data_IF_759500499778
#
_entry.id   IF_759500499778
#
_cell.length_a   1.000
_cell.length_b   1.000
_cell.length_c   1.000
_cell.angle_alpha   90.00
_cell.angle_beta   90.00
_cell.angle_gamma   90.00
#
_symmetry.space_group_name_H-M   'P 1'
#
loop_
_entity.id
_entity.type
_entity.pdbx_description
1 polymer ?
#
# COMPACT_ATOMS: atom_id res chain seq x y z
N UNK A 1 -6.08 -0.58 22.62
CA UNK A 1 -6.89 0.19 23.53
C UNK A 1 -6.55 0.12 25.28
N UNK A 2 -6.67 0.74 26.32
CA UNK A 2 -5.80 1.16 27.56
C UNK A 2 -6.63 0.78 28.31
N UNK A 3 -7.20 0.03 29.46
CA UNK A 3 -8.25 0.38 30.18
C UNK A 3 -7.80 1.10 31.57
N UNK A 4 -7.88 2.31 32.27
CA UNK A 4 -7.69 3.02 33.17
C UNK A 4 -8.00 2.60 34.62
N UNK A 5 -7.28 1.29 35.14
CA UNK A 5 -7.69 1.25 36.40
C UNK A 5 -6.47 1.49 37.28
N UNK A 6 -6.73 1.79 38.53
CA UNK A 6 -5.84 3.22 38.81
C UNK A 6 -4.60 3.00 39.48
N UNK A 7 -4.19 1.90 39.16
CA UNK A 7 -2.23 2.06 39.38
C UNK A 7 -2.13 1.03 38.06
N UNK A 8 -2.48 0.43 36.67
CA UNK A 8 -1.71 -0.37 35.91
C UNK A 8 -2.65 -0.45 34.70
N UNK A 9 -2.70 0.29 33.38
CA UNK A 9 -3.09 -0.11 31.95
C UNK A 9 -3.07 -1.83 31.35
N UNK A 10 -4.29 -2.29 31.24
CA UNK A 10 -3.85 -3.59 30.82
C UNK A 10 -4.20 -3.26 29.23
N UNK A 11 -2.95 -3.85 28.41
CA UNK A 11 -3.22 -4.08 27.01
C UNK A 11 -4.14 -5.77 26.99
N UNK A 12 -5.68 -5.60 25.88
CA UNK A 12 -5.83 -6.44 25.77
C UNK A 12 -6.17 -6.54 24.14
N UNK A 13 -5.60 -7.61 23.34
CA UNK A 13 -5.51 -7.77 21.69
C UNK A 13 -7.56 -8.38 21.46
N UNK A 14 -7.51 -7.81 21.03
CA UNK A 14 -9.49 -8.21 20.25
C UNK A 14 -9.70 -8.04 19.19
N UNK A 15 -10.76 -9.04 18.83
CA UNK A 15 -10.88 -8.85 16.67
C UNK A 15 -11.96 -8.22 16.93
N UNK A 16 -12.47 -7.13 16.13
CA UNK A 16 -14.00 -6.69 15.49
C UNK A 16 -14.40 -7.20 14.48
N UNK A 17 -15.76 -7.88 14.98
CA UNK A 17 -16.44 -8.43 13.99
C UNK A 17 -17.54 -7.30 13.79
N UNK A 18 -17.77 -6.85 12.73
CA UNK A 18 -18.93 -5.64 12.16
C UNK A 18 -18.70 -4.12 12.15
N UNK A 19 -19.16 -3.48 11.78
CA UNK A 19 -19.67 -2.14 11.21
C UNK A 19 -19.72 -1.27 12.67
N UNK A 20 -18.48 -0.05 12.59
CA UNK A 20 -18.06 0.41 13.68
C UNK A 20 -19.65 1.39 14.62
N UNK A 21 -20.56 1.73 13.42
CA UNK A 21 -21.20 2.41 13.87
C UNK A 21 -22.57 1.67 14.62
N UNK A 22 -22.54 0.46 14.33
CA UNK A 22 -23.39 -0.78 15.03
C UNK A 22 -22.77 -1.36 16.29
N UNK A 23 -21.90 -1.44 16.35
CA UNK A 23 -20.66 -1.95 17.44
C UNK A 23 -20.65 -0.58 18.45
N UNK A 24 -20.61 0.45 18.09
CA UNK A 24 -20.99 1.73 19.28
C UNK A 24 -22.43 1.94 19.59
N UNK A 25 -23.26 1.47 19.11
CA UNK A 25 -24.74 1.71 19.79
C UNK A 25 -25.16 0.66 20.70
N UNK A 26 -24.72 -0.96 20.56
CA UNK A 26 -24.70 -1.84 21.69
C UNK A 26 -23.55 -1.61 22.88
N UNK A 27 -22.45 -0.59 22.57
CA UNK A 27 -21.85 -0.56 24.08
C UNK A 27 -22.88 0.43 24.70
N UNK A 28 -22.91 0.99 24.25
CA UNK A 28 -23.61 2.08 25.09
C UNK A 28 -25.09 2.11 25.67
N UNK A 29 -25.92 1.07 25.04
CA UNK A 29 -26.86 0.55 25.51
C UNK A 29 -26.71 -0.39 26.74
N UNK A 30 -25.36 -0.99 26.22
CA UNK A 30 -24.71 -2.05 27.90
C UNK A 30 -24.66 -1.63 28.87
N UNK A 31 -23.84 -0.18 28.80
CA UNK A 31 -22.92 0.62 29.89
C UNK A 31 -24.71 0.91 30.08
N UNK A 32 -25.52 1.55 29.72
CA UNK A 32 -26.78 2.10 30.48
C UNK A 32 -27.32 1.02 31.18
N UNK A 33 -27.41 0.08 30.74
CA UNK A 33 -28.08 -1.11 31.91
C UNK A 33 -27.36 -1.30 32.58
N UNK A 34 -25.52 -1.79 32.52
CA UNK A 34 -24.59 -1.71 33.59
C UNK A 34 -24.93 -1.04 34.91
N UNK A 35 -24.78 0.59 34.17
CA UNK A 35 -25.64 1.59 35.69
C UNK A 35 -26.53 1.59 35.79
N UNK A 36 -27.48 1.54 35.37
CA UNK A 36 -28.81 1.13 36.48
C UNK A 36 -29.24 0.12 37.14
N UNK A 37 -27.80 -0.59 37.27
CA UNK A 37 -28.27 -2.09 37.81
C UNK A 37 -26.93 -1.82 38.68
N UNK A 38 -26.06 -0.97 38.82
CA UNK A 38 -25.03 -0.72 40.24
C UNK A 38 -23.98 -1.16 39.94
N UNK A 39 -24.01 -2.12 38.27
CA UNK A 39 -22.60 -2.94 38.28
C UNK A 39 -21.47 -2.40 37.86
N UNK A 40 -20.25 -2.53 38.14
CA UNK A 40 -18.84 -2.23 37.75
C UNK A 40 -18.97 -2.12 36.32
N UNK A 41 -18.79 -0.77 35.77
CA UNK A 41 -18.74 -0.38 34.09
C UNK A 41 -17.45 0.61 33.82
N UNK A 42 -16.91 -0.66 33.06
CA UNK A 42 -15.91 0.06 32.21
C UNK A 42 -15.81 0.96 31.14
N UNK A 43 -15.26 1.86 30.82
CA UNK A 43 -15.00 2.55 29.45
C UNK A 43 -13.99 2.19 28.45
N UNK A 44 -13.37 1.46 27.54
CA UNK A 44 -12.51 1.47 26.81
C UNK A 44 -12.80 2.76 25.75
N UNK A 45 -11.35 3.30 25.37
CA UNK A 45 -11.66 4.78 24.40
C UNK A 45 -10.47 3.91 23.08
N UNK A 46 -10.64 3.96 22.16
CA UNK A 46 -10.26 3.99 20.39
C UNK A 46 -9.48 4.85 19.71
N UNK A 47 -8.02 4.54 20.71
CA UNK A 47 -6.90 5.48 20.37
C UNK A 47 -6.37 4.86 18.61
N UNK A 48 -6.75 5.12 18.16
CA UNK A 48 -5.75 4.99 16.55
C UNK A 48 -4.59 5.75 16.76
N UNK A 49 -4.07 5.02 16.93
CA UNK A 49 -2.16 5.14 16.40
C UNK A 49 -2.48 6.00 14.91
N UNK A 50 -1.77 6.99 14.89
CA UNK A 50 -1.77 6.87 13.24
C UNK A 50 -0.26 6.24 13.58
N UNK A 51 0.01 5.48 12.33
CA UNK A 51 1.51 4.84 12.59
C UNK A 51 1.95 6.38 12.21
N UNK A 52 2.88 6.45 13.44
CA UNK A 52 4.19 7.51 13.22
C UNK A 52 5.12 6.84 11.89
N UNK A 53 4.30 7.47 10.71
CA UNK A 53 5.64 7.06 9.67
C UNK A 53 7.05 8.11 10.24
N UNK A 54 7.33 7.38 11.34
CA UNK A 54 8.23 8.28 11.99
C UNK A 54 9.35 7.66 13.10
N UNK A 55 9.81 6.23 12.25
CA UNK A 55 11.21 5.58 12.46
C UNK A 55 11.53 5.28 11.26
N UNK A 56 11.32 5.82 10.02
CA UNK A 56 12.49 5.48 9.23
C UNK A 56 13.87 6.44 9.84
N UNK A 57 14.47 5.72 9.94
CA UNK A 57 16.17 6.13 10.65
C UNK A 57 16.50 7.49 9.06
N UNK A 58 16.71 8.52 10.03
CA UNK A 58 17.29 9.37 8.32
C UNK A 58 18.40 8.73 7.91
N UNK A 59 17.94 8.73 6.24
CA UNK A 59 18.69 8.70 5.24
C UNK A 59 19.95 8.49 5.55
N UNK A 60 21.49 7.81 5.53
CA UNK A 60 22.60 8.44 5.95
C UNK A 60 23.37 8.88 5.07
N UNK A 61 24.03 9.78 5.01
CA UNK A 61 24.47 11.08 4.31
C UNK A 61 24.98 10.24 3.19
N UNK A 62 25.71 9.54 3.46
CA UNK A 62 26.37 8.33 2.45
C UNK A 62 25.41 7.97 1.25
N UNK A 63 24.16 7.38 1.58
CA UNK A 63 23.34 7.03 0.50
C UNK A 63 22.33 7.97 0.10
N UNK A 64 22.69 9.08 0.58
CA UNK A 64 22.29 10.87 0.07
C UNK A 64 22.87 11.07 -1.10
N UNK A 65 23.85 10.75 -1.19
CA UNK A 65 24.74 11.26 -2.03
C UNK A 65 24.96 10.29 -3.14
N UNK A 66 24.80 9.17 -3.09
CA UNK A 66 24.78 8.14 -3.73
C UNK A 66 23.25 8.30 -4.71
N UNK A 67 21.94 9.09 -4.07
CA UNK A 67 21.11 9.06 -5.05
C UNK A 67 21.01 10.40 -5.18
N UNK A 68 22.25 11.50 -4.77
CA UNK A 68 22.01 12.54 -5.77
C UNK A 68 22.85 12.52 -6.82
N UNK A 69 23.90 11.59 -6.88
CA UNK A 69 24.84 11.37 -8.01
C UNK A 69 23.64 10.84 -9.19
N UNK A 70 22.87 9.43 -8.95
CA UNK A 70 22.39 8.32 -10.14
C UNK A 70 20.61 9.16 -9.99
N UNK A 71 20.71 10.24 -10.02
CA UNK A 71 19.24 11.00 -9.70
C UNK A 71 18.57 10.95 -11.12
N UNK A 72 19.23 11.05 -11.94
CA UNK A 72 18.85 10.64 -13.98
C UNK A 72 18.58 8.96 -14.24
N UNK A 73 18.91 8.11 -13.34
CA UNK A 73 18.88 6.70 -13.51
C UNK A 73 17.62 6.46 -12.79
N UNK A 74 17.81 6.92 -11.38
CA UNK A 74 16.68 6.63 -10.28
C UNK A 74 15.41 7.58 -10.25
N UNK A 75 14.91 7.90 -11.71
CA UNK A 75 13.78 8.55 -12.12
C UNK A 75 12.57 8.21 -12.09
N UNK A 76 11.45 8.61 -11.23
CA UNK A 76 10.43 7.96 -10.63
C UNK A 76 9.12 7.54 -12.19
N UNK A 77 9.94 8.83 -13.08
CA UNK A 77 9.23 8.52 -14.70
C UNK A 77 9.90 7.54 -15.51
N UNK A 78 9.90 6.48 -16.14
CA UNK A 78 11.11 6.53 -17.26
C UNK A 78 10.74 7.68 -18.36
N UNK A 79 11.97 7.84 -18.74
CA UNK A 79 12.23 9.00 -19.92
C UNK A 79 11.41 8.87 -21.01
N UNK A 80 10.95 9.45 -22.01
CA UNK A 80 10.17 8.85 -22.59
C UNK A 80 10.99 8.88 -23.79
N UNK A 81 12.12 9.50 -24.00
CA UNK A 81 13.17 8.70 -25.17
C UNK A 81 13.83 7.53 -24.42
N UNK A 82 13.37 6.26 -25.51
CA UNK A 82 14.64 5.07 -25.14
C UNK A 82 15.98 5.63 -25.42
N UNK A 83 17.16 5.17 -24.78
CA UNK A 83 18.61 5.12 -25.00
C UNK A 83 18.65 5.21 -26.18
N UNK A 84 18.92 5.88 -26.97
CA UNK A 84 19.26 6.69 -28.49
C UNK A 84 19.94 5.20 -29.20
N UNK A 85 21.24 4.49 -28.88
CA UNK A 85 21.74 3.68 -28.75
C UNK A 85 21.97 2.44 -27.54
N UNK A 86 21.84 1.15 -27.62
CA UNK A 86 23.06 0.35 -26.85
C UNK A 86 24.30 0.31 -27.49
N UNK A 87 25.42 -0.17 -26.86
CA UNK A 87 27.06 -0.07 -26.93
C UNK A 87 26.97 -1.12 -28.44
N UNK A 88 25.87 -2.20 -28.03
CA UNK A 88 25.77 -3.24 -29.20
C UNK A 88 24.38 -3.44 -29.44
N UNK A 89 23.95 -3.37 -30.90
CA UNK A 89 22.76 -3.90 -31.47
C UNK A 89 22.47 -5.19 -31.43
N UNK A 90 21.35 -5.94 -30.67
CA UNK A 90 21.19 -7.11 -30.62
C UNK A 90 20.38 -7.76 -32.05
N UNK A 91 21.32 -8.39 -33.10
CA UNK A 91 21.49 -8.93 -34.27
C UNK A 91 19.99 -10.27 -33.89
N UNK A 92 19.05 -10.55 -34.81
CA UNK A 92 18.20 -11.19 -34.61
C UNK A 92 18.93 -12.27 -35.60
N UNK A 93 19.00 -13.79 -35.49
CA UNK A 93 19.92 -14.31 -36.58
C UNK A 93 18.61 -15.37 -37.13
N UNK A 94 18.68 -15.13 -38.70
CA UNK A 94 17.48 -16.00 -39.10
C UNK A 94 18.16 -17.11 -40.12
N UNK A 95 17.27 -18.45 -40.11
CA UNK A 95 17.72 -19.47 -40.97
C UNK A 95 17.33 -19.16 -42.41
N UNK A 96 18.48 -19.88 -43.44
CA UNK A 96 18.28 -19.40 -44.64
C UNK A 96 17.09 -20.39 -45.03
N UNK A 97 16.03 -19.00 -45.53
CA UNK A 97 14.95 -19.24 -46.33
C UNK A 97 13.45 -18.90 -45.37
N UNK A 98 14.22 -18.76 -44.33
CA UNK A 98 13.12 -17.96 -43.07
C UNK A 98 11.89 -17.15 -43.78
N UNK A 99 11.17 -17.27 -43.81
CA UNK A 99 9.70 -16.20 -44.13
C UNK A 99 9.11 -15.33 -43.11
N UNK A 100 8.84 -13.95 -43.05
CA UNK A 100 8.54 -13.25 -41.97
C UNK A 100 7.35 -13.49 -40.86
N UNK A 101 6.91 -13.97 -40.16
CA UNK A 101 5.48 -13.84 -39.68
C UNK A 101 4.58 -13.01 -40.25
N UNK A 102 3.47 -13.67 -40.99
CA UNK A 102 2.11 -12.98 -41.71
C UNK A 102 1.47 -13.17 -41.00
N UNK A 103 1.04 -12.70 -39.75
CA UNK A 103 0.14 -13.10 -38.61
C UNK A 103 -0.46 -11.61 -38.43
N UNK A 104 -2.09 -11.93 -39.18
CA UNK A 104 -3.08 -10.79 -38.43
C UNK A 104 -3.24 -10.40 -36.91
N UNK A 105 -3.57 -8.99 -36.72
CA UNK A 105 -4.11 -8.65 -34.81
C UNK A 105 -5.38 -9.96 -34.28
N UNK A 106 -4.79 -9.66 -33.17
CA UNK A 106 -5.69 -10.95 -32.47
C UNK A 106 -6.88 -10.08 -32.28
N UNK A 107 -8.40 -10.47 -32.36
CA UNK A 107 -9.51 -9.84 -32.08
C UNK A 107 -9.58 -9.43 -30.85
N UNK A 108 -9.64 -8.35 -30.19
CA UNK A 108 -9.70 -7.66 -29.44
C UNK A 108 -10.58 -6.90 -29.07
N UNK A 109 -11.50 -7.12 -27.77
CA UNK A 109 -12.56 -5.76 -27.25
C UNK A 109 -11.99 -4.68 -27.21
N UNK A 110 -12.76 -3.20 -27.61
CA UNK A 110 -13.05 -2.13 -27.26
C UNK A 110 -11.71 -1.87 -26.18
N UNK A 111 -12.21 -2.27 -25.14
CA UNK A 111 -11.86 -1.19 -23.86
C UNK A 111 -9.83 -2.30 -23.49
N UNK A 112 -10.03 -3.20 -23.94
CA UNK A 112 -8.47 -3.64 -24.27
C UNK A 112 -7.92 -3.18 -25.33
N UNK A 113 -8.19 -2.27 -26.64
CA UNK A 113 -7.43 -2.11 -27.54
C UNK A 113 -7.20 -0.29 -26.58
N UNK A 114 -8.09 0.08 -26.15
CA UNK A 114 -7.87 1.14 -25.48
C UNK A 114 -6.69 1.69 -24.95
N UNK A 115 -6.67 0.20 -23.82
CA UNK A 115 -5.15 0.38 -22.94
C UNK A 115 -4.24 0.19 -23.64
N UNK A 116 -4.04 -0.38 -24.46
CA UNK A 116 -2.88 -1.19 -25.27
C UNK A 116 -2.63 0.34 -26.52
N UNK A 117 -3.45 1.29 -26.17
CA UNK A 117 -2.91 3.00 -27.20
C UNK A 117 -2.34 3.67 -25.93
N UNK A 118 -1.17 3.84 -27.05
CA UNK A 118 -0.42 4.65 -25.64
C UNK A 118 -0.57 6.37 -25.89
#
# INVERSE_FOLDING_TARGET
MAILEEKKPCMVPTVTEGSPKTLMLLVVMQVNKGLKRKKVTYLATLKKKKKEDGLRKPIPKEIKRVFDEFKDVMSLKLPKRLPTRMEDDHKIELESGDKPPTIGPYRMAPHELEKLRR
#
